data_IF_924572455906
#
_entry.id   IF_924572455906
#
_cell.length_a   1.000
_cell.length_b   1.000
_cell.length_c   1.000
_cell.angle_alpha   90.00
_cell.angle_beta   90.00
_cell.angle_gamma   90.00
#
_symmetry.space_group_name_H-M   'P 1'
#
loop_
_entity.id
_entity.type
_entity.pdbx_description
1 polymer ?
#
# COMPACT_ATOMS: atom_id res chain seq x y z
N UNK A 1 -0.87 2.84 -10.53
CA UNK A 1 -1.46 3.87 -11.11
C UNK A 1 -2.34 4.07 -11.84
N UNK A 2 -3.38 4.87 -12.17
CA UNK A 2 -4.03 4.33 -12.96
C UNK A 2 -4.07 5.82 -13.80
N UNK A 3 -4.28 5.78 -15.05
CA UNK A 3 -4.36 7.28 -15.49
C UNK A 3 -5.32 7.17 -16.76
N UNK A 4 -6.62 6.94 -16.55
CA UNK A 4 -7.77 6.71 -17.52
C UNK A 4 -8.02 8.15 -17.95
N UNK A 5 -8.82 7.67 -18.78
CA UNK A 5 -9.42 8.17 -19.54
C UNK A 5 -8.08 9.62 -20.47
N UNK A 6 -7.09 9.85 -20.08
CA UNK A 6 -6.14 10.52 -20.43
C UNK A 6 -4.98 9.80 -21.80
N UNK A 7 -5.11 8.75 -21.50
CA UNK A 7 -4.51 7.74 -22.61
C UNK A 7 -4.28 8.54 -24.58
N UNK A 8 -4.77 9.16 -24.87
CA UNK A 8 -4.67 9.97 -26.10
C UNK A 8 -4.09 11.04 -25.88
N UNK A 9 -4.41 11.68 -24.74
CA UNK A 9 -3.58 13.23 -24.60
C UNK A 9 -2.19 12.83 -24.32
N UNK A 10 -2.42 12.01 -23.28
CA UNK A 10 -1.03 11.69 -21.98
C UNK A 10 -0.40 10.11 -22.66
N UNK A 11 -0.35 10.00 -23.77
CA UNK A 11 0.50 8.22 -23.43
C UNK A 11 1.62 9.00 -22.87
N UNK A 12 2.70 9.19 -23.45
CA UNK A 12 3.85 9.64 -22.58
C UNK A 12 4.12 9.57 -21.36
N UNK A 13 3.06 10.59 -20.64
CA UNK A 13 3.14 10.66 -19.60
C UNK A 13 2.70 9.84 -18.51
N UNK A 14 1.62 8.71 -19.36
CA UNK A 14 1.19 7.29 -18.50
C UNK A 14 2.17 6.21 -18.53
N UNK A 15 3.47 6.35 -19.38
CA UNK A 15 4.51 5.48 -19.64
C UNK A 15 5.14 6.27 -18.52
N UNK A 16 5.55 7.46 -18.26
CA UNK A 16 6.87 7.97 -17.22
C UNK A 16 6.00 7.31 -15.66
N UNK A 17 4.92 7.59 -15.90
CA UNK A 17 4.19 7.48 -14.19
C UNK A 17 4.12 6.09 -14.11
N UNK A 18 3.76 5.41 -14.98
CA UNK A 18 4.28 4.10 -15.19
C UNK A 18 5.35 3.33 -14.11
N UNK A 19 6.24 4.08 -14.93
CA UNK A 19 7.67 3.94 -14.88
C UNK A 19 8.14 4.27 -12.94
N UNK A 20 7.69 5.12 -12.44
CA UNK A 20 8.20 6.20 -11.60
C UNK A 20 7.15 5.28 -10.50
N UNK A 21 5.87 4.92 -11.12
CA UNK A 21 4.65 4.09 -9.76
C UNK A 21 5.75 2.98 -9.39
N UNK A 22 6.16 2.00 -10.26
CA UNK A 22 6.72 0.72 -10.24
C UNK A 22 7.89 0.96 -9.39
N UNK A 23 9.03 2.24 -9.98
CA UNK A 23 9.98 3.09 -9.10
C UNK A 23 9.76 2.93 -7.69
N UNK A 24 8.56 3.61 -7.27
CA UNK A 24 8.35 3.59 -6.05
C UNK A 24 8.06 2.24 -5.32
N UNK A 25 6.96 1.84 -6.00
CA UNK A 25 6.98 0.35 -4.96
C UNK A 25 7.73 -0.51 -5.20
N UNK A 26 8.77 -0.85 -6.17
CA UNK A 26 10.12 -1.72 -5.65
C UNK A 26 10.86 -0.77 -4.87
N UNK A 27 10.67 0.17 -4.34
CA UNK A 27 11.57 1.10 -3.12
C UNK A 27 11.13 0.92 -2.11
N UNK A 28 9.93 0.75 -1.98
CA UNK A 28 8.77 0.76 -0.83
C UNK A 28 9.30 -0.90 -0.40
N UNK A 29 9.16 -2.07 -1.31
CA UNK A 29 9.62 -3.13 -1.24
C UNK A 29 10.81 -3.66 -0.54
N UNK A 30 11.99 -2.68 -1.28
CA UNK A 30 13.49 -3.12 -0.92
C UNK A 30 13.85 -2.53 0.33
N UNK A 31 13.09 -1.47 1.16
CA UNK A 31 12.90 -0.83 2.41
C UNK A 31 12.42 -1.57 3.57
N UNK A 32 11.30 -2.64 3.28
CA UNK A 32 10.67 -3.79 3.95
C UNK A 32 11.60 -4.44 4.15
N UNK A 33 11.78 -5.20 3.01
CA UNK A 33 12.69 -6.42 3.27
C UNK A 33 13.86 -6.20 3.57
N UNK A 34 14.61 -5.30 4.01
CA UNK A 34 15.92 -4.86 4.35
C UNK A 34 15.59 -5.08 5.87
N UNK A 35 14.94 -4.15 6.10
CA UNK A 35 14.43 -3.65 7.61
C UNK A 35 13.49 -4.26 8.50
N UNK A 36 12.97 -4.95 8.06
CA UNK A 36 11.68 -6.79 8.54
C UNK A 36 12.03 -8.17 8.65
N UNK A 37 12.20 -8.72 9.71
CA UNK A 37 12.32 -9.56 10.08
C UNK A 37 10.88 -10.06 10.76
N UNK A 38 10.19 -12.02 11.05
CA UNK A 38 9.51 -12.23 11.84
C UNK A 38 10.21 -12.38 13.35
N UNK A 39 9.66 -12.56 14.50
CA UNK A 39 10.47 -12.61 15.61
C UNK A 39 11.48 -14.11 15.91
N UNK A 40 11.09 -15.23 14.63
CA UNK A 40 11.83 -16.04 14.40
C UNK A 40 12.63 -16.36 13.28
N UNK A 41 12.87 -15.01 13.05
CA UNK A 41 14.17 -14.59 12.18
C UNK A 41 13.71 -14.41 10.95
N UNK A 42 13.01 -15.12 10.06
CA UNK A 42 12.18 -15.43 8.88
C UNK A 42 11.96 -13.81 8.48
N UNK A 43 12.97 -13.63 7.24
CA UNK A 43 12.34 -12.16 6.49
C UNK A 43 11.22 -11.91 6.32
N UNK A 44 10.65 -10.62 6.49
CA UNK A 44 9.36 -10.42 5.86
C UNK A 44 9.40 -10.31 3.70
N UNK A 45 8.40 -11.06 3.53
CA UNK A 45 8.46 -10.76 1.79
C UNK A 45 7.68 -9.83 1.34
N UNK A 46 7.78 -9.49 0.70
CA UNK A 46 7.02 -8.49 -0.19
C UNK A 46 6.79 -8.66 -1.85
N UNK A 47 5.42 -8.87 -2.18
CA UNK A 47 5.12 -8.92 -3.91
C UNK A 47 4.70 -7.95 -3.66
N UNK A 48 4.68 -7.71 -5.56
CA UNK A 48 4.66 -6.59 -6.56
C UNK A 48 3.46 -6.97 -7.32
N UNK A 49 2.60 -6.22 -7.28
CA UNK A 49 1.74 -6.52 -8.88
C UNK A 49 2.78 -6.63 -10.02
N UNK A 50 2.34 -7.65 -11.02
CA UNK A 50 3.01 -7.70 -12.20
C UNK A 50 3.18 -6.53 -12.77
N UNK A 51 1.85 -6.00 -12.92
CA UNK A 51 1.59 -4.55 -13.81
C UNK A 51 1.14 -3.02 -12.98
N UNK A 52 1.19 -1.93 -13.30
CA UNK A 52 0.77 -0.81 -12.46
C UNK A 52 -1.11 -0.84 -12.65
N UNK A 53 -1.57 -0.57 -12.03
CA UNK A 53 -3.00 -0.61 -11.94
C UNK A 53 -3.68 0.60 -12.80
N UNK A 54 -4.15 0.43 -14.14
CA UNK A 54 -4.91 1.22 -15.03
C UNK A 54 -6.50 1.10 -14.98
N UNK A 55 -7.00 0.54 -14.73
CA UNK A 55 -8.35 -0.01 -14.95
C UNK A 55 -8.90 -1.56 -13.96
N UNK A 56 -9.83 -1.72 -14.06
CA UNK A 56 -10.81 -2.66 -13.21
C UNK A 56 -9.54 -3.96 -13.62
N UNK A 57 -9.65 -4.49 -14.69
CA UNK A 57 -8.76 -5.62 -15.35
C UNK A 57 -7.78 -5.87 -14.59
N UNK A 58 -6.98 -5.22 -14.50
CA UNK A 58 -5.43 -4.77 -13.70
C UNK A 58 -5.74 -5.23 -12.18
N UNK A 59 -6.79 -4.68 -11.65
CA UNK A 59 -7.31 -4.20 -10.36
C UNK A 59 -7.48 -6.15 -10.18
N UNK A 60 -8.48 -6.28 -10.95
CA UNK A 60 -8.92 -7.64 -10.54
C UNK A 60 -7.92 -8.91 -10.32
N UNK A 61 -6.73 -8.86 -11.69
CA UNK A 61 -5.52 -9.84 -11.55
C UNK A 61 -5.04 -9.39 -9.93
N UNK A 62 -4.69 -8.26 -9.79
CA UNK A 62 -3.82 -8.04 -8.71
C UNK A 62 -4.43 -8.71 -7.16
N UNK A 63 -5.62 -8.47 -7.11
CA UNK A 63 -6.46 -8.97 -6.05
C UNK A 63 -6.18 -10.33 -6.19
N UNK A 64 -6.42 -10.93 -7.28
CA UNK A 64 -6.67 -13.07 -7.71
C UNK A 64 -4.63 -12.95 -7.18
N UNK A 65 -3.38 -11.85 -7.46
CA UNK A 65 -2.55 -12.64 -7.60
C UNK A 65 -2.31 -12.38 -5.72
N UNK A 66 -2.70 -11.57 -5.09
CA UNK A 66 -2.48 -11.08 -3.84
C UNK A 66 -2.88 -12.41 -2.97
N UNK A 67 -3.89 -12.43 -3.22
CA UNK A 67 -4.79 -13.81 -2.70
C UNK A 67 -4.30 -15.27 -2.52
N UNK A 68 -3.92 -15.31 -4.22
CA UNK A 68 -2.73 -16.45 -4.00
C UNK A 68 -1.24 -16.18 -3.53
N UNK A 69 -1.18 -15.41 -2.86
CA UNK A 69 0.26 -15.55 -2.37
C UNK A 69 0.05 -15.19 -0.53
N UNK A 70 -1.32 -15.27 0.11
CA UNK A 70 -1.91 -14.90 1.26
C UNK A 70 -1.53 -13.44 1.98
N UNK A 71 -1.50 -12.68 0.99
CA UNK A 71 -1.03 -11.85 1.69
C UNK A 71 -1.86 -11.10 2.52
N UNK A 72 -1.11 -10.58 3.86
CA UNK A 72 -1.78 -9.91 5.10
C UNK A 72 -1.64 -8.34 5.19
N UNK A 73 -0.86 -7.43 4.28
CA UNK A 73 -1.10 -5.89 4.13
C UNK A 73 -0.70 -5.63 2.64
N UNK A 74 -1.46 -5.26 2.59
CA UNK A 74 -1.40 -3.83 1.21
C UNK A 74 -0.85 -2.14 0.88
N UNK A 75 -0.03 -2.07 0.55
CA UNK A 75 0.48 -0.66 0.28
C UNK A 75 -0.01 -0.40 -1.12
N UNK A 76 -0.65 0.41 -1.19
CA UNK A 76 -1.07 1.22 -2.24
C UNK A 76 -0.03 2.76 -2.69
N UNK A 77 0.91 2.64 -3.27
CA UNK A 77 1.64 3.65 -3.67
C UNK A 77 1.00 4.59 -5.34
N UNK A 78 0.85 5.87 -5.14
CA UNK A 78 0.36 6.62 -5.97
C UNK A 78 1.32 7.93 -6.45
N UNK A 79 1.59 8.32 -7.24
CA UNK A 79 2.60 9.75 -7.53
C UNK A 79 1.48 10.50 -8.19
N UNK A 80 0.58 10.59 -8.42
CA UNK A 80 -1.11 11.17 -8.82
C UNK A 80 -2.22 10.49 -8.58
N UNK A 81 -2.92 11.51 -8.97
CA UNK A 81 -4.81 11.61 -8.59
C UNK A 81 -5.18 10.09 -10.10
N UNK A 82 -5.74 9.16 -9.27
CA UNK A 82 -6.11 8.19 -9.75
C UNK A 82 -7.76 7.85 -9.58
N UNK A 83 -8.63 7.06 -10.15
CA UNK A 83 -9.60 6.56 -9.18
C UNK A 83 -9.56 5.56 -8.22
N UNK A 84 -9.89 5.71 -7.14
CA UNK A 84 -9.63 4.99 -6.06
C UNK A 84 -10.51 3.92 -6.30
N UNK A 85 -11.77 3.57 -7.11
CA UNK A 85 -12.36 1.99 -7.44
C UNK A 85 -11.21 1.56 -8.24
N UNK A 86 -10.13 1.69 -8.91
CA UNK A 86 -9.38 0.08 -8.97
C UNK A 86 -8.29 0.15 -8.41
N UNK A 87 -7.88 1.09 -7.36
CA UNK A 87 -6.73 0.55 -6.21
C UNK A 87 -7.28 0.36 -5.10
N UNK A 88 -8.51 0.43 -4.63
CA UNK A 88 -8.96 -0.70 -3.38
C UNK A 88 -8.80 -2.00 -2.67
N UNK A 89 -8.24 -2.36 -1.72
CA UNK A 89 -8.26 -3.37 -1.58
C UNK A 89 -9.82 -3.13 -0.17
N UNK A 90 -10.65 -4.42 -0.79
CA UNK A 90 -11.81 -4.45 -0.28
C UNK A 90 -11.91 -5.87 0.42
N UNK A 91 -10.36 -6.45 0.52
CA UNK A 91 -10.40 -7.59 1.84
C UNK A 91 -10.98 -7.22 3.06
N UNK A 92 -11.78 -7.23 3.93
CA UNK A 92 -11.76 -6.82 5.27
C UNK A 92 -10.83 -7.42 6.32
N UNK A 93 -9.92 -8.23 5.89
CA UNK A 93 -8.77 -9.20 6.50
C UNK A 93 -7.83 -8.55 6.23
N UNK A 94 -7.13 -7.71 5.34
CA UNK A 94 -5.84 -7.25 5.03
C UNK A 94 -5.85 -5.67 5.85
N UNK A 95 -4.83 -5.54 5.88
CA UNK A 95 -4.17 -4.26 7.00
C UNK A 95 -3.87 -3.60 5.51
N UNK A 96 -4.03 -2.45 5.60
CA UNK A 96 -4.12 -1.28 4.18
C UNK A 96 -3.40 0.35 4.68
N UNK A 97 -2.57 0.11 3.52
CA UNK A 97 -1.66 1.75 3.53
C UNK A 97 -1.78 2.14 2.08
N UNK A 98 -1.73 3.89 2.18
CA UNK A 98 -1.76 4.45 0.78
C UNK A 98 -0.88 5.37 1.35
N UNK A 99 0.22 5.15 0.40
CA UNK A 99 1.69 6.16 0.30
C UNK A 99 1.31 7.60 -0.67
N UNK A 100 0.55 8.49 -0.68
CA UNK A 100 0.57 9.90 -1.89
C UNK A 100 1.52 10.65 -1.78
N UNK A 101 2.06 10.12 -2.93
CA UNK A 101 2.98 11.47 -3.20
C UNK A 101 3.04 12.66 -3.55
N UNK A 102 3.72 13.48 -2.26
CA UNK A 102 3.69 14.62 -2.38
C UNK A 102 4.72 15.86 -3.41
N UNK A 103 3.95 15.27 -4.85
CA UNK A 103 4.46 16.34 -6.23
C UNK A 103 4.25 16.83 -6.37
N UNK A 104 4.30 17.81 -7.05
CA UNK A 104 4.53 19.87 -8.02
C UNK A 104 3.24 19.36 -8.69
N UNK A 105 3.69 18.42 -9.30
CA UNK A 105 2.72 18.50 -11.06
C UNK A 105 1.54 17.45 -10.81
N UNK A 106 1.25 16.53 -10.32
CA UNK A 106 0.68 15.50 -9.84
C UNK A 106 0.34 15.08 -9.00
N UNK A 107 0.00 15.65 -7.63
CA UNK A 107 -0.11 15.27 -6.55
C UNK A 107 -0.70 13.81 -6.25
N UNK A 108 -0.22 12.97 -5.90
CA UNK A 108 -0.86 11.80 -5.15
C UNK A 108 -1.31 12.28 -3.93
N UNK A 109 -1.56 13.26 -3.32
CA UNK A 109 -2.01 13.83 -2.33
C UNK A 109 -3.77 13.52 -2.60
N UNK A 110 -3.90 14.00 -3.43
CA UNK A 110 -5.46 14.51 -3.88
C UNK A 110 -6.27 13.21 -3.66
N UNK A 111 -5.47 12.17 -4.44
CA UNK A 111 -5.85 10.56 -4.61
C UNK A 111 -5.90 10.04 -3.32
N UNK A 112 -4.82 10.55 -2.13
CA UNK A 112 -4.67 9.84 -1.05
C UNK A 112 -5.66 10.34 -0.25
N UNK A 113 -6.49 12.02 -0.30
CA UNK A 113 -7.44 12.30 0.65
C UNK A 113 -8.61 11.29 0.02
N UNK A 114 -9.03 11.25 -0.98
CA UNK A 114 -10.24 10.56 -1.82
C UNK A 114 -10.45 9.44 -1.43
N UNK A 115 -9.26 8.28 -1.60
CA UNK A 115 -9.27 7.10 -1.11
C UNK A 115 -9.44 6.87 0.35
N UNK A 116 -8.91 7.92 1.03
CA UNK A 116 -9.11 7.04 2.28
C UNK A 116 -10.70 7.68 3.27
N UNK A 117 -11.15 8.62 2.54
CA UNK A 117 -12.49 9.40 2.69
C UNK A 117 -13.20 7.82 2.28
N UNK A 118 -13.38 7.56 1.33
CA UNK A 118 -14.13 6.23 0.19
C UNK A 118 -13.71 5.01 1.61
N UNK A 119 -12.27 4.61 1.86
CA UNK A 119 -12.59 3.49 2.87
C UNK A 119 -13.14 3.46 4.34
N UNK A 120 -13.20 4.92 4.69
CA UNK A 120 -14.04 5.51 6.34
C UNK A 120 -15.18 5.24 5.78
N UNK A 121 -15.68 5.57 4.46
CA UNK A 121 -17.17 5.31 4.36
C UNK A 121 -18.11 3.97 4.12
N UNK A 122 -16.96 2.55 3.41
CA UNK A 122 -16.86 1.61 3.93
C UNK A 122 -16.59 0.58 5.04
N UNK A 123 -16.46 1.29 5.92
CA UNK A 123 -15.73 0.97 7.08
C UNK A 123 -14.81 0.02 6.95
N UNK A 124 -13.50 0.06 5.80
CA UNK A 124 -12.29 -0.30 5.77
C UNK A 124 -11.65 0.34 6.59
N UNK A 125 -10.69 0.14 7.35
CA UNK A 125 -9.78 0.75 7.83
C UNK A 125 -8.47 0.72 7.22
N UNK A 126 -7.77 1.89 6.94
CA UNK A 126 -6.45 2.41 6.22
C UNK A 126 -5.57 3.26 6.69
N UNK A 127 -4.48 2.83 6.62
CA UNK A 127 -3.48 3.90 6.99
C UNK A 127 -2.64 4.89 5.80
N UNK A 128 -2.89 6.61 6.12
CA UNK A 128 -2.47 7.00 5.10
C UNK A 128 -0.93 7.48 5.25
N UNK A 129 -0.28 6.96 4.38
CA UNK A 129 1.59 7.84 3.93
C UNK A 129 1.61 9.02 3.42
N UNK A 130 2.36 9.72 3.74
CA UNK A 130 2.55 11.73 3.18
C UNK A 130 3.59 11.96 3.55
N UNK A 131 4.36 12.54 2.80
CA UNK A 131 6.01 12.91 2.94
C UNK A 131 5.49 14.32 3.34
N UNK A 132 6.36 15.48 4.48
CA UNK A 132 6.83 16.59 4.16
C UNK A 132 7.13 17.14 3.12
N UNK A 133 8.29 16.87 2.04
CA UNK A 133 9.41 16.93 1.23
C UNK A 133 8.22 16.90 -0.03
N UNK A 134 8.42 17.76 -1.01
CA UNK A 134 7.81 18.34 -2.62
C UNK A 134 8.63 17.39 -3.24
N UNK A 135 8.17 16.39 -3.56
CA UNK A 135 9.18 15.72 -4.71
C UNK A 135 9.05 15.92 -6.33
N UNK A 136 10.07 15.73 -6.94
CA UNK A 136 9.78 16.04 -8.27
C UNK A 136 8.85 14.67 -8.84
N UNK A 137 8.72 14.88 -10.21
CA UNK A 137 7.61 13.91 -10.98
C UNK A 137 8.86 12.78 -11.33
N UNK A 138 9.81 12.99 -11.65
CA UNK A 138 11.14 11.57 -11.52
C UNK A 138 12.20 10.89 -10.29
N UNK A 139 11.63 11.74 -9.43
CA UNK A 139 11.67 11.03 -8.08
C UNK A 139 11.55 9.89 -7.64
N UNK A 140 11.83 8.98 -7.56
CA UNK A 140 11.38 7.34 -6.81
C UNK A 140 12.09 7.10 -5.42
N UNK A 141 12.79 7.98 -4.87
CA UNK A 141 13.27 7.98 -3.60
C UNK A 141 12.41 8.06 -2.17
N UNK A 142 12.57 7.25 -1.50
CA UNK A 142 11.65 7.41 -0.15
C UNK A 142 12.32 8.13 0.42
N UNK A 143 11.39 9.89 0.93
CA UNK A 143 11.55 10.35 2.01
C UNK A 143 12.47 10.11 3.18
N UNK A 144 12.85 10.59 4.12
CA UNK A 144 13.01 9.76 4.98
C UNK A 144 12.26 9.99 6.41
N UNK A 145 11.16 10.80 6.19
CA UNK A 145 9.71 10.74 6.96
C UNK A 145 8.21 10.10 6.64
N UNK A 146 8.82 9.68 5.18
CA UNK A 146 7.89 8.36 4.82
C UNK A 146 8.27 7.01 4.80
N UNK A 147 9.69 6.97 4.85
CA UNK A 147 10.13 5.57 4.62
C UNK A 147 9.69 5.39 6.76
N UNK A 148 10.13 6.16 7.82
CA UNK A 148 9.70 5.98 8.72
C UNK A 148 8.10 5.20 8.98
N UNK A 149 7.32 6.22 8.56
CA UNK A 149 5.92 5.73 8.37
C UNK A 149 5.77 4.34 7.64
N UNK A 150 6.07 4.22 6.42
CA UNK A 150 6.28 3.12 5.86
C UNK A 150 6.59 1.24 6.95
N UNK A 151 7.47 1.79 8.10
CA UNK A 151 8.32 0.67 8.04
C UNK A 151 7.29 1.17 9.82
N UNK A 152 6.58 1.72 10.09
CA UNK A 152 5.87 1.56 11.15
C UNK A 152 4.68 0.66 10.69
N UNK A 153 4.47 0.90 9.68
CA UNK A 153 3.03 0.22 9.12
C UNK A 153 3.23 -1.46 8.65
N UNK A 154 4.43 -1.46 7.94
CA UNK A 154 4.64 -3.13 7.95
C UNK A 154 5.01 -3.75 8.96
N UNK A 155 5.99 -2.95 10.48
CA UNK A 155 5.43 -3.87 11.20
C UNK A 155 4.48 -4.03 12.07
N UNK A 156 3.91 -3.37 11.94
CA UNK A 156 2.62 -3.73 12.73
C UNK A 156 1.99 -4.47 11.33
N UNK A 157 1.74 -4.31 10.73
CA UNK A 157 1.26 -5.78 9.79
C UNK A 157 1.72 -6.80 10.32
N UNK A 158 3.17 -6.90 10.13
CA UNK A 158 3.86 -8.19 9.99
C UNK A 158 3.61 -8.69 11.17
N UNK A 159 3.26 -7.88 12.65
CA UNK A 159 2.53 -8.61 13.72
C UNK A 159 1.29 -9.39 13.82
N UNK A 160 0.30 -8.26 12.98
CA UNK A 160 -0.51 -9.41 12.89
C UNK A 160 -0.58 -10.41 11.98
N UNK A 161 0.46 -10.33 10.95
CA UNK A 161 0.19 -11.54 9.71
C UNK A 161 0.79 -12.53 10.82
N UNK A 162 1.98 -12.59 11.89
CA UNK A 162 2.39 -13.14 12.87
C UNK A 162 1.28 -14.03 13.75
N UNK A 163 0.49 -13.29 14.35
CA UNK A 163 -0.59 -13.79 15.05
C UNK A 163 -1.41 -14.27 14.49
N UNK A 164 -1.86 -14.36 12.75
CA UNK A 164 -2.46 -14.74 12.45
C UNK A 164 -2.54 -16.56 12.36
N UNK A 165 -3.89 -16.93 12.65
CA UNK A 165 -3.97 -18.58 12.93
C UNK A 165 -3.32 -19.41 14.32
N UNK A 166 -2.56 -18.04 15.37
CA UNK A 166 -2.50 -18.67 16.25
C UNK A 166 -3.80 -18.47 17.28
N UNK A 167 -3.26 -19.22 18.36
CA UNK A 167 -3.89 -19.68 19.31
C UNK A 167 -3.67 -19.05 20.98
N UNK A 168 -4.41 -17.95 21.38
CA UNK A 168 -4.29 -17.25 22.53
C UNK A 168 -4.90 -18.65 23.94
N UNK A 169 -3.69 -18.81 24.40
CA UNK A 169 -4.30 -20.16 25.95
C UNK A 169 -3.90 -19.43 27.13
N UNK A 170 -5.14 -18.71 27.68
CA UNK A 170 -5.13 -18.07 29.26
C UNK A 170 -5.21 -19.58 30.44
N UNK A 171 -4.10 -19.77 30.55
CA UNK A 171 -3.51 -20.66 31.89
C UNK A 171 -3.79 -19.99 33.24
N UNK A 172 -5.34 -19.84 33.71
CA UNK A 172 -5.15 -19.77 35.51
C UNK A 172 -6.69 -19.36 35.46
N UNK A 173 -7.06 -18.51 36.44
CA UNK A 173 -8.62 -18.18 36.80
C UNK A 173 -9.39 -17.37 35.85
N UNK A 174 -10.20 -17.89 35.68
CA UNK A 174 -11.38 -16.84 34.89
C UNK A 174 -12.27 -15.95 35.95
N UNK A 175 -12.36 -14.40 35.02
CA UNK A 175 -12.69 -13.40 35.84
C UNK A 175 -14.12 -13.53 36.10
N UNK A 176 -14.85 -13.72 37.14
CA UNK A 176 -15.98 -14.16 37.57
C UNK A 176 -16.87 -12.39 37.26
N UNK A 177 -17.82 -12.33 36.49
CA UNK A 177 -18.76 -11.59 36.04
C UNK A 177 -18.22 -10.39 34.76
N UNK A 178 -17.69 -11.23 34.12
CA UNK A 178 -17.52 -10.42 32.56
C UNK A 178 -18.74 -11.21 31.91
#
# INVERSE_FOLDING_TARGET
VHNEGRAIVARGVRESLEAQTMGMATAAKALIEENLHYPDGTPVQCVLSPTTIGGGAEAAKCAEYFAGENVVATLTVTPCWCYGSETFDMDPHTIKAVWGFNGTERPGAVYLAAVMAAYAQKGLPAFSIYGHDVQDMTDKEIPADVAEKILRFAHAAAAVGWMKNKAYVNLGGIAMGI
#
